data_IF_418287798026
#
_entry.id   IF_418287798026
#
_cell.length_a   1.000
_cell.length_b   1.000
_cell.length_c   1.000
_cell.angle_alpha   90.00
_cell.angle_beta   90.00
_cell.angle_gamma   90.00
#
_symmetry.space_group_name_H-M   'P 1'
#
loop_
_entity.id
_entity.type
_entity.pdbx_description
1 polymer ?
#
# COMPACT_ATOMS: atom_id res chain seq x y z
N UNK A 1 11.77 -0.15 -21.19
CA UNK A 1 11.52 1.20 -21.31
C UNK A 1 12.59 1.78 -20.68
N UNK A 2 13.30 3.00 -21.60
CA UNK A 2 14.63 3.54 -21.19
C UNK A 2 15.10 3.97 -19.90
N UNK A 3 14.03 4.39 -19.43
CA UNK A 3 13.34 4.66 -17.72
C UNK A 3 13.56 3.27 -16.58
N UNK A 4 13.59 2.02 -17.07
CA UNK A 4 13.39 0.86 -16.57
C UNK A 4 14.97 0.49 -16.07
N UNK A 5 15.53 0.17 -14.45
CA UNK A 5 16.90 -0.07 -14.22
C UNK A 5 16.56 -1.42 -13.76
N UNK A 6 17.16 -2.33 -13.79
CA UNK A 6 17.00 -3.43 -13.27
C UNK A 6 18.48 -3.79 -12.42
N UNK A 7 18.27 -3.79 -10.80
CA UNK A 7 19.19 -3.59 -9.83
C UNK A 7 19.58 -5.36 -10.07
N UNK A 8 19.15 -6.11 -10.20
CA UNK A 8 19.51 -7.91 -9.71
C UNK A 8 18.93 -8.37 -8.86
N UNK A 9 19.10 -9.37 -8.05
CA UNK A 9 18.77 -9.74 -6.63
C UNK A 9 19.35 -8.88 -5.71
N UNK A 10 19.23 -7.70 -5.49
CA UNK A 10 20.37 -6.98 -4.62
C UNK A 10 19.45 -5.75 -3.82
N UNK A 11 18.45 -6.07 -3.50
CA UNK A 11 17.34 -5.16 -2.78
C UNK A 11 17.95 -3.79 -2.30
N UNK A 12 19.22 -4.08 -0.91
CA UNK A 12 19.78 -2.92 -0.74
C UNK A 12 20.67 -1.93 -1.31
N UNK A 13 21.07 -2.84 -2.32
CA UNK A 13 21.44 -1.44 -3.18
C UNK A 13 20.52 -0.79 -4.19
N UNK A 14 19.74 -1.29 -4.41
CA UNK A 14 18.66 -1.50 -5.15
C UNK A 14 17.92 0.28 -4.80
N UNK A 15 18.14 -0.12 -3.33
CA UNK A 15 17.51 0.90 -2.42
C UNK A 15 18.53 1.97 -2.61
N UNK A 16 19.63 1.63 -2.15
CA UNK A 16 20.68 2.66 -2.21
C UNK A 16 20.95 3.79 -3.68
N UNK A 17 21.07 3.05 -4.85
CA UNK A 17 20.58 3.44 -5.76
C UNK A 17 19.41 4.10 -6.29
N UNK A 18 18.40 4.04 -5.60
CA UNK A 18 16.74 4.75 -5.86
C UNK A 18 17.11 5.50 -4.81
N UNK A 19 17.63 5.93 -3.97
CA UNK A 19 17.88 6.80 -2.80
C UNK A 19 18.94 7.98 -3.76
N UNK A 20 20.17 7.54 -3.92
CA UNK A 20 20.93 8.79 -4.90
C UNK A 20 20.30 9.23 -6.16
N UNK A 21 19.58 8.63 -7.18
CA UNK A 21 18.38 8.94 -8.18
C UNK A 21 17.98 10.22 -8.00
N UNK A 22 16.67 9.67 -6.54
CA UNK A 22 16.29 10.46 -5.83
C UNK A 22 16.69 12.22 -5.32
N UNK A 23 17.90 11.77 -4.57
CA UNK A 23 18.44 12.91 -4.80
C UNK A 23 19.04 13.73 -5.71
N UNK A 24 18.72 13.30 -6.90
CA UNK A 24 19.05 14.36 -8.55
C UNK A 24 17.92 15.05 -8.84
N UNK A 25 16.88 14.19 -7.77
CA UNK A 25 15.40 15.40 -8.36
C UNK A 25 14.88 14.50 -9.10
N UNK A 26 14.84 13.06 -9.49
CA UNK A 26 14.22 12.12 -10.09
C UNK A 26 13.06 11.39 -8.99
N UNK A 27 11.82 11.32 -9.90
CA UNK A 27 11.05 10.40 -8.77
C UNK A 27 11.43 9.09 -9.21
N UNK A 28 11.28 8.59 -8.14
CA UNK A 28 11.76 7.05 -7.99
C UNK A 28 10.56 6.12 -7.80
N UNK A 29 10.75 4.86 -8.06
CA UNK A 29 9.81 3.83 -7.50
C UNK A 29 10.25 2.27 -7.57
N UNK A 30 11.06 2.08 -6.46
CA UNK A 30 12.00 0.68 -6.26
C UNK A 30 10.75 -0.39 -5.92
N UNK A 31 11.30 -1.67 -6.63
CA UNK A 31 9.94 -2.43 -6.82
C UNK A 31 10.99 -3.82 -6.51
N UNK A 32 10.02 -4.79 -5.12
CA UNK A 32 10.60 -6.04 -5.26
C UNK A 32 9.18 -6.51 -4.34
N UNK A 33 9.32 -8.03 -4.44
CA UNK A 33 8.18 -8.85 -3.46
C UNK A 33 7.94 -8.41 -2.21
N UNK A 34 7.01 -7.95 -1.77
CA UNK A 34 6.61 -7.25 -0.74
C UNK A 34 7.45 -7.80 0.62
N UNK A 35 7.80 -8.87 0.91
CA UNK A 35 8.59 -9.56 1.60
C UNK A 35 10.64 -9.09 2.09
N UNK A 36 10.83 -8.71 0.29
CA UNK A 36 12.20 -8.54 0.54
C UNK A 36 12.07 -6.66 0.40
N UNK A 37 11.07 -6.62 -0.34
CA UNK A 37 11.25 -4.53 -0.23
C UNK A 37 11.26 -4.57 1.49
N UNK A 38 10.45 -5.14 2.35
CA UNK A 38 10.34 -4.73 3.50
C UNK A 38 11.53 -5.47 4.43
N UNK A 39 11.99 -6.53 4.52
CA UNK A 39 13.29 -7.08 5.20
C UNK A 39 14.89 -6.31 4.82
N UNK A 40 15.04 -6.68 3.27
CA UNK A 40 16.27 -6.38 3.01
C UNK A 40 16.26 -4.98 2.50
N UNK A 41 15.55 -4.44 1.92
CA UNK A 41 15.43 -2.67 1.78
C UNK A 41 15.08 -1.62 2.75
N UNK A 42 15.13 -2.64 3.99
CA UNK A 42 14.19 -1.37 5.58
C UNK A 42 15.46 -0.68 5.81
N UNK A 43 16.60 -1.01 5.99
CA UNK A 43 16.93 -0.47 6.92
C UNK A 43 17.78 1.24 5.68
N UNK A 44 17.67 0.54 4.45
CA UNK A 44 18.30 1.59 3.36
C UNK A 44 17.15 2.37 3.52
N UNK A 45 16.23 2.10 3.32
CA UNK A 45 14.84 2.86 3.38
C UNK A 45 14.50 3.81 4.41
N UNK A 46 14.85 3.09 5.45
CA UNK A 46 14.33 4.14 6.67
C UNK A 46 15.86 5.06 7.12
N UNK A 47 17.39 4.90 6.52
CA UNK A 47 18.22 5.57 6.38
C UNK A 47 18.60 7.08 5.15
N UNK A 48 18.43 5.94 4.01
CA UNK A 48 18.68 7.11 3.31
C UNK A 48 17.57 7.96 2.06
N UNK A 49 16.43 7.36 2.67
CA UNK A 49 15.12 7.77 1.95
C UNK A 49 14.03 8.38 3.01
N UNK A 50 14.20 7.85 4.32
CA UNK A 50 13.18 8.41 5.67
C UNK A 50 14.15 9.53 6.01
N UNK A 51 15.08 9.08 6.59
CA UNK A 51 16.01 10.05 7.53
C UNK A 51 16.65 11.35 6.47
N UNK A 52 17.01 11.01 4.95
CA UNK A 52 17.58 12.15 4.02
C UNK A 52 16.17 12.67 3.64
N UNK A 53 15.04 12.57 3.71
CA UNK A 53 14.11 12.80 2.90
C UNK A 53 13.43 12.97 1.88
N UNK A 54 14.04 11.76 1.40
CA UNK A 54 13.79 11.62 -0.07
C UNK A 54 12.93 11.09 -0.64
N UNK A 55 11.79 11.69 -1.62
CA UNK A 55 10.79 10.99 -2.28
C UNK A 55 11.06 9.85 -2.88
N UNK A 56 11.47 8.42 -2.08
CA UNK A 56 11.63 7.36 -2.63
C UNK A 56 10.60 6.48 -2.69
N UNK A 57 9.72 5.87 -3.49
CA UNK A 57 8.62 5.55 -3.72
C UNK A 57 8.81 3.31 -3.73
N UNK A 58 8.52 2.99 -2.63
CA UNK A 58 8.90 1.42 -2.36
C UNK A 58 7.84 0.59 -2.84
N UNK A 59 7.30 -0.23 -3.76
CA UNK A 59 6.43 -1.17 -4.26
C UNK A 59 6.87 -2.41 -3.76
N UNK A 60 5.74 -2.88 -2.56
CA UNK A 60 6.25 -4.32 -1.91
C UNK A 60 4.47 -5.47 -2.94
N UNK A 61 5.38 -6.16 -3.89
CA UNK A 61 4.63 -7.32 -4.75
C UNK A 61 4.09 -8.38 -3.45
N UNK A 62 2.64 -8.46 -3.32
CA UNK A 62 2.56 -9.76 -2.57
C UNK A 62 2.07 -9.87 -1.92
N UNK A 63 1.10 -9.09 -0.99
CA UNK A 63 1.37 -9.12 0.69
C UNK A 63 0.84 -10.36 0.94
N UNK A 64 0.76 -10.40 2.42
CA UNK A 64 0.07 -11.57 3.29
C UNK A 64 0.55 -12.56 2.53
N UNK A 65 -0.47 -13.60 2.73
CA UNK A 65 -0.70 -14.81 1.86
C UNK A 65 -0.50 -14.94 0.46
N UNK A 66 -1.01 -13.89 -0.34
CA UNK A 66 -1.00 -13.73 -1.73
C UNK A 66 0.02 -14.22 -3.06
N UNK A 67 1.22 -14.68 -2.31
CA UNK A 67 1.75 -15.72 -2.62
C UNK A 67 2.51 -17.06 -1.96
N UNK A 68 1.43 -17.38 -1.03
CA UNK A 68 1.42 -18.69 -0.13
C UNK A 68 2.14 -19.89 -1.22
N UNK A 69 2.05 -20.67 -2.33
CA UNK A 69 2.50 -21.25 -2.98
C UNK A 69 4.07 -21.25 -3.15
N UNK A 70 4.59 -20.24 -2.99
CA UNK A 70 6.12 -20.01 -2.74
C UNK A 70 6.47 -20.01 -1.00
N UNK A 71 5.45 -20.55 -0.57
CA UNK A 71 5.73 -20.63 1.30
C UNK A 71 6.22 -19.51 1.96
N UNK A 72 6.24 -19.66 3.29
CA UNK A 72 6.59 -18.74 3.87
C UNK A 72 7.82 -17.36 4.28
N UNK A 73 8.56 -18.20 3.38
CA UNK A 73 9.47 -17.00 2.51
C UNK A 73 9.52 -15.85 1.87
N UNK A 74 8.26 -16.14 1.18
CA UNK A 74 7.84 -15.08 0.27
C UNK A 74 6.12 -14.40 0.63
N UNK A 75 6.09 -14.46 2.07
CA UNK A 75 4.97 -14.24 3.09
C UNK A 75 5.13 -13.08 3.59
N UNK A 76 5.00 -11.46 3.03
CA UNK A 76 4.97 -10.15 4.21
C UNK A 76 3.99 -10.55 5.12
N UNK A 77 4.05 -10.03 6.79
CA UNK A 77 3.31 -9.82 7.61
C UNK A 77 3.57 -8.26 8.21
N UNK A 78 4.87 -8.00 8.07
CA UNK A 78 5.55 -6.82 9.09
C UNK A 78 5.63 -5.78 7.90
N UNK A 79 5.30 -6.22 6.61
CA UNK A 79 6.03 -4.70 5.79
C UNK A 79 5.60 -3.85 5.80
N UNK A 80 3.69 -3.40 6.27
CA UNK A 80 3.34 -2.19 6.19
C UNK A 80 4.05 -2.05 7.70
N UNK A 81 3.89 -2.43 9.03
CA UNK A 81 4.53 -2.14 10.24
C UNK A 81 6.02 -1.57 10.33
N UNK A 82 6.66 -2.04 8.93
CA UNK A 82 8.06 -1.80 8.84
C UNK A 82 8.02 -0.12 8.83
N UNK A 83 7.01 -0.15 7.26
CA UNK A 83 7.35 1.27 6.90
C UNK A 83 6.31 2.04 7.64
N UNK A 84 5.89 1.86 8.79
CA UNK A 84 4.64 2.83 9.46
C UNK A 84 5.76 3.34 10.78
N UNK A 85 7.17 2.60 10.75
CA UNK A 85 8.13 3.27 11.15
C UNK A 85 8.82 4.32 10.90
N UNK A 86 8.52 4.56 10.26
CA UNK A 86 9.28 6.07 8.83
C UNK A 86 8.81 6.95 9.58
N UNK A 87 9.02 7.90 10.18
CA UNK A 87 8.09 9.02 10.39
C UNK A 87 7.51 9.56 9.47
N UNK A 88 7.97 10.14 8.42
CA UNK A 88 7.94 10.91 7.30
C UNK A 88 6.91 9.96 6.47
N UNK A 89 7.06 8.94 6.36
CA UNK A 89 6.45 7.70 5.33
C UNK A 89 4.94 7.52 4.90
N UNK A 90 4.79 7.62 3.78
CA UNK A 90 3.01 7.12 3.28
C UNK A 90 3.23 5.86 3.05
N UNK A 91 2.11 5.34 3.88
CA UNK A 91 1.99 3.73 3.78
C UNK A 91 0.36 3.29 3.16
N UNK A 92 0.58 2.74 1.95
CA UNK A 92 -0.49 2.37 1.29
C UNK A 92 -0.88 0.75 1.17
N UNK A 93 -2.22 0.33 0.82
CA UNK A 93 -2.57 -0.90 0.84
C UNK A 93 -3.65 -0.66 0.09
N UNK A 94 -3.31 -0.84 -1.90
CA UNK A 94 -4.73 -0.16 -2.42
C UNK A 94 -5.41 -1.83 -2.91
N UNK A 95 -6.96 -1.42 -3.53
CA UNK A 95 -7.64 -2.88 -2.91
C UNK A 95 -8.10 -2.97 -4.78
N UNK A 96 -7.61 -2.14 -5.78
CA UNK A 96 -7.92 -2.15 -7.38
C UNK A 96 -7.29 -1.80 -7.88
N UNK A 97 -7.57 -2.44 -9.29
CA UNK A 97 -6.48 -1.07 -10.42
C UNK A 97 -6.89 0.41 -10.42
N UNK A 98 -8.12 0.67 -10.32
CA UNK A 98 -8.58 2.34 -10.10
C UNK A 98 -7.69 3.06 -9.01
N UNK A 99 -7.86 2.40 -7.58
CA UNK A 99 -7.33 2.88 -6.91
C UNK A 99 -5.58 2.96 -6.79
N UNK A 100 -4.86 1.87 -7.65
CA UNK A 100 -3.85 1.45 -7.37
C UNK A 100 -3.36 2.49 -8.35
N UNK A 101 -3.92 2.73 -9.55
CA UNK A 101 -3.60 3.63 -10.67
C UNK A 101 -3.58 5.03 -10.24
N UNK A 102 -4.45 5.57 -9.48
CA UNK A 102 -4.98 6.67 -9.15
C UNK A 102 -3.89 6.97 -8.06
N UNK A 103 -3.84 6.25 -7.00
CA UNK A 103 -2.57 6.37 -5.68
C UNK A 103 -1.64 6.49 -6.41
N UNK A 104 -0.98 5.51 -7.32
CA UNK A 104 0.57 5.78 -7.74
C UNK A 104 0.71 6.96 -8.06
N UNK A 105 -0.24 8.07 -9.32
CA UNK A 105 -0.25 8.85 -9.55
C UNK A 105 0.13 10.13 -8.71
N UNK A 106 -0.30 9.95 -7.42
CA UNK A 106 -0.74 10.93 -6.25
C UNK A 106 0.68 11.02 -5.53
N UNK A 107 1.38 9.50 -5.17
CA UNK A 107 2.68 9.37 -4.95
C UNK A 107 3.64 9.60 -5.84
N UNK A 108 3.51 9.88 -6.75
CA UNK A 108 4.79 10.17 -7.96
C UNK A 108 4.67 12.04 -7.73
N UNK A 109 3.58 12.60 -7.40
CA UNK A 109 3.94 14.15 -6.75
C UNK A 109 4.27 14.21 -5.47
N UNK A 110 4.14 13.51 -4.13
CA UNK A 110 4.65 13.08 -3.44
C UNK A 110 5.84 12.95 -2.69
N UNK A 111 5.95 14.50 -1.98
CA UNK A 111 7.44 14.71 -1.76
C UNK A 111 7.95 13.87 -0.57
N UNK A 112 7.27 12.76 0.14
CA UNK A 112 7.58 12.16 1.06
C UNK A 112 8.25 10.61 0.81
N UNK A 113 8.78 9.97 1.41
CA UNK A 113 9.09 8.22 1.19
C UNK A 113 7.91 7.59 1.03
N UNK A 114 7.57 6.83 0.44
CA UNK A 114 6.29 5.93 0.76
C UNK A 114 6.69 4.27 0.38
N UNK A 115 5.58 3.76 0.95
CA UNK A 115 5.71 2.27 0.58
C UNK A 115 4.20 2.06 0.50
N UNK A 116 4.23 0.82 -1.24
CA UNK A 116 2.43 0.83 -1.63
C UNK A 116 2.63 -0.66 -1.43
N UNK A 117 1.63 -1.50 -1.23
CA UNK A 117 1.21 -2.86 -1.11
C UNK A 117 0.55 -2.80 -2.76
N UNK A 118 1.65 -3.77 -3.81
CA UNK A 118 0.86 -4.17 -4.54
C UNK A 118 0.33 -5.70 -5.24
N UNK A 119 -0.58 -6.08 -5.74
CA UNK A 119 -0.64 -7.92 -6.13
C UNK A 119 -0.87 -7.54 -7.58
N UNK A 120 -0.51 -9.18 -7.65
CA UNK A 120 0.08 -9.06 -9.10
C UNK A 120 -1.48 -10.31 -9.55
N UNK A 121 -2.10 -10.42 -8.89
CA UNK A 121 -2.95 -11.55 -9.28
C UNK A 121 -4.82 -10.41 -9.57
N UNK A 122 -5.33 -10.95 -10.91
CA UNK A 122 -6.70 -10.33 -11.00
C UNK A 122 -7.57 -9.88 -9.39
N UNK A 123 -7.75 -9.01 -9.31
CA UNK A 123 -9.07 -8.49 -8.11
C UNK A 123 -10.21 -8.53 -8.44
N UNK A 124 -11.42 -8.38 -7.91
CA UNK A 124 -12.69 -7.64 -7.83
C UNK A 124 -12.83 -6.36 -8.14
N UNK A 125 -13.09 -5.85 -9.08
CA UNK A 125 -13.01 -4.40 -9.45
C UNK A 125 -14.34 -3.74 -8.21
N UNK A 126 -13.72 -2.63 -7.37
CA UNK A 126 -14.50 -1.90 -6.49
C UNK A 126 -14.84 -0.54 -6.78
N UNK A 127 -14.12 -0.09 -7.45
CA UNK A 127 -14.20 1.48 -8.15
C UNK A 127 -14.24 1.57 -9.97
N UNK A 128 -15.17 2.15 -10.23
CA UNK A 128 -15.22 2.57 -11.86
C UNK A 128 -13.66 3.55 -11.91
N UNK A 129 -12.97 3.14 -13.39
CA UNK A 129 -11.68 3.95 -13.81
C UNK A 129 -12.50 5.24 -13.80
N UNK A 130 -10.90 5.96 -13.36
CA UNK A 130 -11.05 7.30 -13.14
C UNK A 130 -11.31 7.82 -12.10
N UNK A 131 -11.96 6.83 -10.56
CA UNK A 131 -12.12 6.99 -9.34
C UNK A 131 -10.69 8.30 -8.96
N UNK A 132 -10.86 9.11 -8.11
CA UNK A 132 -9.81 9.95 -7.27
C UNK A 132 -9.94 9.22 -6.02
N UNK A 133 -8.73 9.42 -5.23
CA UNK A 133 -8.37 9.20 -4.10
C UNK A 133 -7.50 10.13 -3.71
N UNK A 134 -7.54 10.58 -1.78
CA UNK A 134 -6.62 11.12 -0.85
C UNK A 134 -5.83 10.61 -0.26
N UNK A 135 -4.96 10.86 -0.56
CA UNK A 135 -3.68 10.12 0.50
C UNK A 135 -4.35 10.85 1.95
N UNK A 136 -4.28 9.77 2.92
CA UNK A 136 -4.44 9.81 4.52
C UNK A 136 -6.45 10.06 4.71
N UNK A 137 -6.94 9.76 3.46
CA UNK A 137 -8.67 9.53 3.68
C UNK A 137 -9.17 8.42 3.16
N UNK A 138 -9.95 7.57 4.54
CA UNK A 138 -10.50 6.07 3.73
C UNK A 138 -11.71 6.93 3.80
N UNK A 139 -12.92 5.69 2.83
CA UNK A 139 -13.76 5.60 1.64
C UNK A 139 -14.89 4.75 2.26
N UNK A 140 -16.15 5.39 2.94
CA UNK A 140 -16.54 4.61 3.41
C UNK A 140 -17.85 4.01 2.10
N UNK A 141 -17.93 2.25 2.15
CA UNK A 141 -18.14 1.51 0.86
C UNK A 141 -19.74 1.49 1.26
N UNK A 142 -20.16 1.43 2.06
CA UNK A 142 -21.40 0.82 2.90
C UNK A 142 -21.83 1.63 4.33
N UNK A 143 -22.75 2.20 4.20
CA UNK A 143 -23.53 2.79 5.76
C UNK A 143 -23.73 1.65 6.02
N UNK A 144 -23.48 1.76 8.03
CA UNK A 144 -24.39 0.62 8.86
C UNK A 144 -23.72 1.09 10.09
N UNK A 145 -24.62 1.00 11.17
CA UNK A 145 -24.93 0.87 12.67
C UNK A 145 -24.79 0.31 13.64
N UNK A 146 -24.70 -0.84 13.67
CA UNK A 146 -24.04 -2.02 14.26
C UNK A 146 -22.79 -2.61 14.72
N UNK A 147 -22.34 -2.75 13.42
CA UNK A 147 -20.79 -3.06 13.48
C UNK A 147 -20.08 -1.94 12.66
N UNK A 148 -19.10 -1.61 12.31
CA UNK A 148 -18.12 -1.10 11.55
C UNK A 148 -16.79 -2.23 11.00
N UNK A 149 -16.69 -2.33 10.15
CA UNK A 149 -15.32 -3.00 8.78
C UNK A 149 -15.02 -2.37 8.60
N UNK A 150 -13.26 -1.84 8.87
CA UNK A 150 -12.38 -1.62 8.40
C UNK A 150 -11.82 -2.15 7.84
N UNK A 151 -11.32 -2.28 6.30
CA UNK A 151 -10.55 -3.06 5.23
C UNK A 151 -9.22 -2.52 4.60
N UNK A 152 -8.69 -3.07 4.06
CA UNK A 152 -7.75 -2.44 2.99
C UNK A 152 -6.95 -3.43 2.07
N UNK A 153 -6.82 -2.80 0.84
CA UNK A 153 -6.33 -3.63 -0.39
C UNK A 153 -7.32 -4.99 -0.33
N UNK A 154 -6.66 -6.06 -0.44
CA UNK A 154 -7.68 -7.43 -0.69
C UNK A 154 -8.85 -8.12 -0.14
N UNK A 155 -8.42 -7.22 1.29
CA UNK A 155 -9.48 -7.66 1.82
C UNK A 155 -11.17 -6.96 2.03
N UNK A 156 -10.69 -5.70 1.29
CA UNK A 156 -12.15 -5.19 0.80
C UNK A 156 -13.06 -5.80 0.36
N UNK A 157 -13.02 -6.40 -0.91
CA UNK A 157 -13.88 -7.58 -1.68
C UNK A 157 -14.69 -8.24 -0.50
N UNK A 158 -13.83 -8.68 0.50
CA UNK A 158 -14.24 -9.66 1.81
C UNK A 158 -15.32 -9.17 2.33
N UNK A 159 -14.88 -8.19 2.55
CA UNK A 159 -15.72 -6.86 4.04
C UNK A 159 -17.00 -6.77 3.00
N UNK A 160 -16.65 -6.61 1.92
CA UNK A 160 -18.29 -6.48 1.30
C UNK A 160 -19.09 -7.51 1.14
N UNK A 161 -18.71 -9.02 1.22
CA UNK A 161 -19.09 -10.16 0.66
C UNK A 161 -19.33 -10.03 2.74
N UNK A 162 -19.09 -10.08 3.28
CA UNK A 162 -19.13 -10.17 4.86
C UNK A 162 -20.09 -9.33 5.46
N UNK A 163 -20.55 -7.90 4.62
CA UNK A 163 -21.38 -7.09 4.77
C UNK A 163 -22.84 -7.73 4.19
N UNK A 164 -22.76 -8.14 3.03
CA UNK A 164 -23.89 -8.73 2.62
C UNK A 164 -24.45 -10.07 3.39
N UNK A 165 -23.63 -10.90 4.00
CA UNK A 165 -23.98 -11.76 5.04
C UNK A 165 -24.27 -11.29 6.24
N UNK A 166 -23.74 -10.19 6.61
CA UNK A 166 -24.47 -9.84 7.62
C UNK A 166 -25.90 -8.67 7.89
N UNK A 167 -26.15 -8.36 6.61
CA UNK A 167 -27.52 -7.78 6.02
C UNK A 167 -28.73 -8.96 5.97
N UNK A 168 -28.38 -9.83 5.64
CA UNK A 168 -29.05 -11.09 5.43
C UNK A 168 -29.65 -11.68 6.70
N UNK A 169 -28.99 -11.18 7.82
CA UNK A 169 -28.94 -11.70 9.17
C UNK A 169 -29.54 -10.51 10.29
N UNK A 170 -30.35 -9.25 9.65
CA UNK A 170 -30.31 -8.17 10.26
C UNK A 170 -29.14 -6.72 10.89
N UNK A 171 -28.37 -7.46 10.44
CA UNK A 171 -27.15 -6.66 11.01
C UNK A 171 -26.70 -6.06 10.43
N UNK A 172 -26.78 -4.48 10.14
CA UNK A 172 -25.85 -3.27 9.80
C UNK A 172 -24.53 -2.99 9.98
N UNK A 173 -23.90 -3.51 8.90
CA UNK A 173 -22.42 -3.08 8.86
C UNK A 173 -21.93 -1.95 8.22
N UNK A 174 -21.46 -1.44 8.65
CA UNK A 174 -20.43 -0.06 7.83
C UNK A 174 -19.52 -0.64 7.32
N UNK A 175 -18.96 -0.32 5.94
CA UNK A 175 -17.53 -0.75 5.59
C UNK A 175 -16.89 0.32 5.00
N UNK A 176 -15.43 0.34 5.33
CA UNK A 176 -14.69 1.40 5.27
C UNK A 176 -13.57 0.86 4.65
N UNK A 177 -12.78 1.09 3.52
CA UNK A 177 -12.07 1.35 2.52
C UNK A 177 -11.01 1.83 3.30
N UNK A 178 -9.93 2.24 4.11
CA UNK A 178 -9.08 2.50 4.67
C UNK A 178 -7.57 2.13 3.45
N UNK A 179 -7.44 2.48 2.34
CA UNK A 179 -6.19 2.46 1.41
C UNK A 179 -5.25 3.10 2.39
N UNK A 180 -4.78 4.18 2.89
CA UNK A 180 -3.80 4.78 3.26
C UNK A 180 -3.85 4.52 5.16
N UNK A 181 -2.78 3.48 5.45
CA UNK A 181 -2.47 3.46 6.76
C UNK A 181 -1.65 4.41 7.41
N UNK A 182 -0.89 4.95 6.40
CA UNK A 182 -0.10 6.23 6.94
C UNK A 182 0.07 7.24 6.23
N UNK A 183 -0.18 9.00 6.30
CA UNK A 183 -1.46 8.97 7.34
C UNK A 183 -2.97 8.56 7.65
N UNK A 184 -3.02 7.97 9.11
CA UNK A 184 -4.78 7.52 9.09
C UNK A 184 -5.40 8.35 8.83
N UNK A 185 -6.49 8.27 8.25
CA UNK A 185 -8.33 9.32 8.64
C UNK A 185 -8.77 8.99 10.05
N UNK A 186 -8.23 9.25 11.30
CA UNK A 186 -8.17 9.45 12.37
C UNK A 186 -9.60 10.13 12.37
N UNK A 187 -10.57 11.05 11.48
CA UNK A 187 -11.73 11.06 11.86
C UNK A 187 -12.79 10.10 11.38
N UNK A 188 -12.07 9.71 9.95
CA UNK A 188 -13.28 8.59 10.03
C UNK A 188 -13.16 7.45 10.69
N UNK A 189 -12.45 7.35 11.42
CA UNK A 189 -12.23 6.09 12.02
C UNK A 189 -13.07 6.53 13.49
N UNK A 190 -13.12 7.94 13.89
CA UNK A 190 -13.88 7.91 15.20
C UNK A 190 -15.48 8.51 15.18
N UNK A 191 -15.74 8.24 13.59
CA UNK A 191 -17.11 8.79 13.29
C UNK A 191 -17.91 7.35 13.78
#
# INVERSE_FOLDING_TARGET
PAQTFNAGIAEQNAMGVASGMAATGLTVFAHSFGCFAARRMFDQAFLAAGYSELPVHVIGSDPGVCAAFNGATHMPFEDCALYMNIPNAVVIDSCDFAQTKALTRKLAACGSPSYMRLIRKGFTTVYADGSDFEIGKGVTLRDGKDVTIIASGILVDEALKAEEMLAAKGISARVIDMHTWKPLDEELVLR
#
